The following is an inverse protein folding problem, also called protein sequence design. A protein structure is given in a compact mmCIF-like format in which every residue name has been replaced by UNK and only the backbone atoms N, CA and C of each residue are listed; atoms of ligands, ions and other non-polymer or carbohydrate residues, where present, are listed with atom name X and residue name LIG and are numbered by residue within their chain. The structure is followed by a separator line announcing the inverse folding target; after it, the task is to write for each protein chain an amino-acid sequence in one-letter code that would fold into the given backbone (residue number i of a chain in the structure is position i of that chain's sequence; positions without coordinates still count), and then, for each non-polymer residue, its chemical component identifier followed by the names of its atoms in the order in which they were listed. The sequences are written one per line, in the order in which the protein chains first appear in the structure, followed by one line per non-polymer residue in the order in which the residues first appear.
data_IF_810142832611
#
_entry.id   IF_810142832611
#
_cell.length_a   1.000
_cell.length_b   1.000
_cell.length_c   1.000
_cell.angle_alpha   90.00
_cell.angle_beta   90.00
_cell.angle_gamma   90.00
#
_symmetry.space_group_name_H-M   'P 1'
#
loop_
_entity.id
_entity.type
_entity.pdbx_description
1 polymer ?
#
# COMPACT_ATOMS: atom_id res chain seq x y z
N UNK A 1 -14.76 -19.74 19.92
CA UNK A 1 -14.61 -19.56 18.36
C UNK A 1 -14.39 -17.55 18.54
N UNK A 2 -15.40 -17.02 19.49
CA UNK A 2 -14.66 -14.99 19.56
C UNK A 2 -13.39 -15.39 20.51
N UNK A 3 -12.77 -16.15 21.37
CA UNK A 3 -11.66 -15.76 22.01
C UNK A 3 -10.36 -15.59 20.88
N UNK A 4 -10.14 -16.75 20.19
CA UNK A 4 -9.05 -16.87 19.23
C UNK A 4 -8.64 -16.04 18.35
N UNK A 5 -10.03 -15.29 17.81
CA UNK A 5 -10.33 -14.08 16.58
C UNK A 5 -9.69 -12.88 17.50
N UNK A 6 -10.14 -12.65 18.67
CA UNK A 6 -9.76 -11.59 19.45
C UNK A 6 -8.44 -11.76 20.25
N UNK A 7 -7.79 -12.77 20.58
CA UNK A 7 -6.25 -13.30 21.04
C UNK A 7 -5.66 -12.83 19.60
N UNK A 8 -5.73 -12.60 18.51
CA UNK A 8 -4.68 -12.33 17.68
C UNK A 8 -5.34 -10.91 16.72
N UNK A 9 -6.41 -10.35 16.81
CA UNK A 9 -6.64 -9.05 17.09
C UNK A 9 -5.99 -8.01 18.13
N UNK A 10 -5.74 -9.24 18.87
CA UNK A 10 -5.18 -7.77 20.42
C UNK A 10 -3.62 -8.26 20.48
N UNK A 11 -2.95 -9.47 19.52
CA UNK A 11 -1.83 -9.22 19.40
C UNK A 11 -0.87 -8.72 18.46
N UNK A 12 -2.10 -7.95 17.33
CA UNK A 12 -2.22 -6.75 16.63
C UNK A 12 -1.80 -5.92 16.84
N UNK A 13 -2.57 -5.38 17.66
CA UNK A 13 -3.34 -4.13 18.62
C UNK A 13 -2.14 -4.40 19.09
N UNK A 14 -1.30 -5.16 19.62
CA UNK A 14 -0.29 -5.05 20.82
C UNK A 14 1.16 -4.66 20.17
N UNK A 15 1.44 -4.96 18.62
CA UNK A 15 2.59 -4.55 18.34
C UNK A 15 2.54 -2.95 17.81
N UNK A 16 1.45 -2.27 16.84
CA UNK A 16 1.54 -0.90 17.06
C UNK A 16 1.37 0.12 18.07
N UNK A 17 0.47 -0.74 19.10
CA UNK A 17 0.16 -0.34 20.66
C UNK A 17 1.74 -0.28 21.45
N UNK A 18 2.98 -1.01 21.26
CA UNK A 18 3.85 -1.17 21.66
C UNK A 18 4.48 -0.35 21.09
N UNK A 19 5.05 -0.07 19.49
CA UNK A 19 5.51 1.11 18.51
C UNK A 19 4.77 2.36 19.27
N UNK A 20 3.56 2.66 19.35
CA UNK A 20 3.15 3.81 19.52
C UNK A 20 3.68 4.47 21.41
N UNK A 21 3.67 3.33 22.13
CA UNK A 21 4.08 3.23 23.75
C UNK A 21 5.58 3.96 23.67
N UNK A 22 6.31 2.83 22.77
CA UNK A 22 7.64 3.05 22.62
C UNK A 22 8.30 4.46 22.11
N UNK A 23 7.66 4.72 21.00
CA UNK A 23 7.76 6.55 20.60
C UNK A 23 7.56 7.47 21.82
N UNK A 24 6.21 7.27 22.29
CA UNK A 24 6.19 8.37 23.65
C UNK A 24 7.09 7.91 24.63
N UNK A 25 7.52 6.80 25.43
CA UNK A 25 7.90 6.79 26.58
C UNK A 25 9.16 6.60 26.68
N UNK A 26 10.29 6.17 25.17
CA UNK A 26 11.33 6.51 25.11
C UNK A 26 11.55 8.18 24.88
N UNK A 27 10.77 8.59 23.86
CA UNK A 27 10.86 9.96 23.81
C UNK A 27 11.20 11.10 24.95
N UNK A 28 9.89 10.17 25.89
CA UNK A 28 9.89 11.15 27.44
C UNK A 28 10.88 10.90 28.24
N UNK A 29 11.88 9.70 28.06
CA UNK A 29 12.70 9.27 28.69
C UNK A 29 14.52 9.96 28.13
N UNK A 30 14.33 10.39 26.96
CA UNK A 30 15.51 11.36 26.16
C UNK A 30 15.25 12.80 26.84
N UNK A 31 13.73 13.39 26.65
CA UNK A 31 13.67 14.78 27.01
C UNK A 31 14.38 14.63 28.64
N UNK A 32 13.83 13.56 29.22
CA UNK A 32 14.74 13.88 30.68
C UNK A 32 15.85 14.17 30.45
N UNK A 33 16.56 13.26 29.71
CA UNK A 33 18.13 12.98 29.77
C UNK A 33 18.59 14.64 29.25
N UNK A 34 17.92 15.15 28.20
CA UNK A 34 18.02 16.43 27.52
C UNK A 34 18.18 17.53 28.75
N UNK A 35 16.66 17.47 29.82
CA UNK A 35 16.74 18.55 30.35
C UNK A 35 17.33 18.37 31.31
N UNK A 36 18.11 17.56 31.78
CA UNK A 36 19.56 17.33 33.09
C UNK A 36 20.61 17.77 32.20
N UNK A 37 20.94 17.59 30.83
CA UNK A 37 21.89 18.22 29.88
C UNK A 37 21.66 19.89 30.05
N UNK A 38 20.54 20.30 30.44
CA UNK A 38 20.69 21.66 30.23
C UNK A 38 19.21 22.56 29.12
N UNK A 39 18.68 21.81 28.20
CA UNK A 39 17.81 21.72 27.37
C UNK A 39 16.91 22.02 28.09
N UNK A 40 16.65 23.31 28.83
CA UNK A 40 15.42 23.47 29.77
C UNK A 40 14.11 23.44 28.92
N UNK A 41 13.98 23.90 27.52
CA UNK A 41 13.16 23.94 26.51
C UNK A 41 12.84 22.31 25.76
N UNK A 42 12.91 21.75 26.10
CA UNK A 42 12.75 20.70 25.74
C UNK A 42 10.89 20.05 25.41
N UNK A 43 10.57 20.16 26.71
CA UNK A 43 9.41 19.72 27.31
C UNK A 43 8.05 20.77 26.35
N UNK A 44 8.81 21.95 26.20
CA UNK A 44 8.12 23.20 25.58
C UNK A 44 7.96 22.90 24.48
N UNK A 45 8.63 22.52 23.60
CA UNK A 45 9.02 22.15 22.08
C UNK A 45 8.08 20.96 22.23
N UNK A 46 8.23 19.61 23.20
CA UNK A 46 7.35 18.65 22.60
C UNK A 46 5.90 19.07 22.88
N UNK A 47 5.24 19.57 23.82
CA UNK A 47 4.00 19.99 23.65
C UNK A 47 3.84 21.42 22.65
N UNK A 48 4.38 22.15 22.42
CA UNK A 48 3.92 22.96 21.06
C UNK A 48 3.92 21.84 20.08
N UNK A 49 5.25 20.79 19.58
CA UNK A 49 4.92 19.62 18.49
C UNK A 49 4.13 19.27 18.97
N UNK A 50 3.19 18.23 20.00
CA UNK A 50 2.20 17.82 20.41
C UNK A 50 0.70 18.55 19.27
N UNK A 51 0.45 19.95 19.56
CA UNK A 51 -0.82 20.62 19.10
C UNK A 51 -0.60 20.72 18.25
N UNK A 52 0.50 21.39 17.04
CA UNK A 52 1.30 21.44 16.20
C UNK A 52 0.78 20.51 15.02
N UNK A 53 1.60 19.45 15.50
CA UNK A 53 1.19 17.70 14.73
C UNK A 53 -0.76 17.29 14.58
N UNK A 54 -0.91 17.63 15.95
CA UNK A 54 -2.35 17.57 16.19
C UNK A 54 -3.19 17.91 14.81
N UNK A 55 -2.84 19.71 15.36
CA UNK A 55 -3.75 20.72 13.99
C UNK A 55 -3.12 19.93 12.47
N UNK A 56 -1.79 19.60 12.11
CA UNK A 56 -1.78 19.38 10.59
C UNK A 56 -2.64 17.64 10.38
N UNK A 57 -2.15 16.93 11.09
CA UNK A 57 -3.30 15.56 11.36
C UNK A 57 -4.57 15.77 10.89
N UNK A 58 -5.22 16.62 11.45
CA UNK A 58 -6.69 17.18 10.99
C UNK A 58 -6.49 17.85 9.66
N UNK A 59 -5.96 18.50 9.61
CA UNK A 59 -6.13 19.75 8.06
C UNK A 59 -5.59 18.85 7.42
N UNK A 60 -4.55 18.06 7.42
CA UNK A 60 -4.68 17.20 5.70
C UNK A 60 -5.47 15.68 5.95
N UNK A 61 -5.96 15.14 6.88
CA UNK A 61 -7.31 14.74 6.60
C UNK A 61 -8.82 15.01 6.51
N UNK A 62 -8.65 16.48 6.91
CA UNK A 62 -9.71 17.50 5.85
C UNK A 62 -9.79 17.47 4.31
N UNK A 63 -8.57 17.63 3.79
CA UNK A 63 -7.99 18.11 2.73
C UNK A 63 -8.28 15.61 1.42
N UNK A 64 -8.10 15.01 2.32
CA UNK A 64 -8.34 13.85 1.90
C UNK A 64 -10.30 13.68 1.70
N UNK A 65 -10.40 14.18 2.19
CA UNK A 65 -12.40 14.46 2.50
C UNK A 65 -12.36 14.15 1.30
N UNK A 66 -12.44 15.44 0.34
CA UNK A 66 -12.49 15.69 -0.56
C UNK A 66 -12.11 14.79 -1.78
N UNK A 67 -10.95 14.49 -2.39
CA UNK A 67 -10.10 13.14 -2.69
C UNK A 67 -10.58 12.17 -2.29
N UNK A 68 -10.71 11.83 -1.24
CA UNK A 68 -11.35 10.23 -0.91
C UNK A 68 -12.67 9.66 -1.78
N UNK A 69 -13.73 10.74 -1.29
CA UNK A 69 -15.21 10.96 -1.90
C UNK A 69 -15.11 10.87 -3.99
N UNK A 70 -14.16 11.24 -4.12
CA UNK A 70 -13.88 11.49 -5.83
C UNK A 70 -13.19 10.21 -6.13
N UNK A 71 -12.45 9.72 -5.89
CA UNK A 71 -12.06 8.50 -6.14
C UNK A 71 -12.82 7.29 -5.34
N UNK A 72 -13.52 7.43 -4.59
CA UNK A 72 -14.39 6.10 -4.17
C UNK A 72 -16.03 6.27 -4.45
N UNK A 73 -16.05 7.51 -5.18
CA UNK A 73 -17.15 8.06 -6.29
C UNK A 73 -17.04 7.59 -7.85
N UNK A 74 -15.76 7.47 -8.12
CA UNK A 74 -15.38 7.08 -9.64
C UNK A 74 -15.34 5.42 -9.71
N UNK A 75 -14.43 5.09 -8.56
CA UNK A 75 -14.72 3.53 -8.17
C UNK A 75 -15.86 2.97 -8.05
N UNK A 76 -16.90 3.43 -7.45
CA UNK A 76 -18.40 2.55 -7.49
C UNK A 76 -19.16 2.86 -8.83
N UNK A 77 -18.76 3.90 -10.00
CA UNK A 77 -19.04 3.84 -11.22
C UNK A 77 -18.49 2.68 -11.87
N UNK A 78 -17.51 2.24 -12.07
CA UNK A 78 -16.41 0.78 -12.41
C UNK A 78 -16.93 -0.02 -11.98
N UNK A 79 -17.32 -0.35 -10.34
CA UNK A 79 -17.90 -1.74 -9.78
C UNK A 79 -19.16 -1.67 -10.47
N UNK A 80 -19.93 -0.91 -10.30
CA UNK A 80 -21.69 -0.65 -10.89
C UNK A 80 -21.37 -1.56 -12.83
N UNK A 81 -20.32 -0.51 -13.52
CA UNK A 81 -20.18 -0.69 -14.47
C UNK A 81 -19.62 -2.59 -15.40
N UNK A 82 -19.31 -3.18 -13.87
CA UNK A 82 -19.27 -4.43 -14.10
C UNK A 82 -17.61 -4.66 -14.54
N UNK A 83 -16.55 -3.45 -14.51
CA UNK A 83 -15.09 -3.43 -14.66
C UNK A 83 -14.29 -4.53 -13.65
N UNK A 84 -15.25 -4.89 -12.65
CA UNK A 84 -13.74 -5.75 -12.25
C UNK A 84 -14.67 -7.33 -12.41
N UNK A 85 -16.14 -7.73 -13.15
CA UNK A 85 -15.91 -8.68 -13.92
C UNK A 85 -15.23 -9.02 -15.66
N UNK A 86 -14.90 -7.59 -15.74
CA UNK A 86 -14.32 -7.68 -17.28
C UNK A 86 -12.59 -8.29 -16.82
N UNK A 87 -12.24 -7.32 -15.88
CA UNK A 87 -10.63 -7.53 -15.40
C UNK A 87 -10.12 -8.93 -15.46
N UNK A 88 -11.43 -9.32 -14.43
CA UNK A 88 -11.66 -10.86 -13.42
C UNK A 88 -11.94 -11.84 -15.37
N UNK A 89 -12.25 -11.95 -15.80
CA UNK A 89 -12.44 -12.50 -17.24
C UNK A 89 -10.58 -12.09 -17.95
N UNK A 90 -10.29 -11.49 -18.67
CA UNK A 90 -8.85 -11.34 -18.90
C UNK A 90 -7.79 -11.79 -17.64
N UNK A 91 -7.80 -12.21 -16.64
CA UNK A 91 -6.92 -12.53 -15.59
C UNK A 91 -7.23 -13.94 -15.35
N UNK A 92 -8.08 -14.80 -15.75
CA UNK A 92 -8.99 -16.37 -15.53
C UNK A 92 -8.06 -16.97 -16.05
N UNK A 93 -7.25 -17.23 -17.29
CA UNK A 93 -6.08 -17.54 -17.87
C UNK A 93 -4.90 -18.02 -16.75
N UNK A 94 -4.90 -16.72 -16.75
CA UNK A 94 -3.65 -17.10 -15.57
C UNK A 94 -3.83 -17.93 -14.12
N UNK A 95 -4.38 -17.54 -13.67
CA UNK A 95 -5.26 -17.67 -12.40
C UNK A 95 -5.65 -19.25 -12.36
N UNK A 96 -6.25 -20.02 -13.20
CA UNK A 96 -5.96 -21.52 -13.30
C UNK A 96 -5.35 -22.09 -13.57
N UNK A 97 -3.53 -21.47 -13.62
CA UNK A 97 -2.36 -21.89 -13.92
C UNK A 97 -2.05 -21.56 -12.48
N UNK A 98 -2.36 -20.44 -11.74
CA UNK A 98 -1.34 -20.54 -10.08
C UNK A 98 -2.49 -21.29 -9.15
N UNK A 99 -3.86 -21.71 -9.53
CA UNK A 99 -4.24 -22.49 -8.39
C UNK A 99 -4.64 -23.75 -9.28
N UNK A 100 -3.47 -24.93 -9.39
CA UNK A 100 -4.50 -26.35 -10.30
C UNK A 100 -4.95 -26.51 -9.33
N UNK A 101 -4.64 -26.85 -8.00
CA UNK A 101 -5.51 -27.72 -6.87
C UNK A 101 -7.21 -27.00 -6.87
N UNK A 102 -7.40 -26.26 -7.27
CA UNK A 102 -8.75 -25.71 -7.47
C UNK A 102 -9.46 -26.17 -8.79
N UNK A 103 -10.75 -27.72 -8.63
CA UNK A 103 -11.33 -27.85 -9.59
C UNK A 103 -12.11 -26.78 -10.46
N UNK A 104 -12.19 -27.10 -11.52
CA UNK A 104 -12.73 -26.49 -12.48
C UNK A 104 -14.42 -25.96 -12.47
N UNK A 105 -14.76 -25.01 -12.30
CA UNK A 105 -15.53 -24.77 -12.16
C UNK A 105 -16.53 -24.01 -10.54
N UNK A 106 -15.48 -24.53 -9.94
CA UNK A 106 -15.44 -23.97 -8.24
C UNK A 106 -15.60 -22.48 -8.00
N UNK A 107 -16.52 -21.98 -6.91
CA UNK A 107 -16.69 -20.99 -7.18
C UNK A 107 -15.72 -20.58 -6.49
N UNK A 108 -14.71 -20.77 -5.44
CA UNK A 108 -13.40 -20.02 -5.20
C UNK A 108 -12.59 -19.23 -6.09
N UNK A 109 -12.77 -20.13 -8.11
CA UNK A 109 -11.77 -19.55 -8.58
C UNK A 109 -12.24 -17.83 -8.92
N UNK A 110 -13.67 -17.63 -9.39
CA UNK A 110 -14.33 -17.00 -9.76
C UNK A 110 -14.09 -15.86 -8.10
N UNK A 111 -14.38 -16.08 -7.16
CA UNK A 111 -14.61 -15.23 -5.74
C UNK A 111 -12.98 -14.50 -5.71
N UNK A 112 -11.84 -15.62 -6.10
CA UNK A 112 -10.47 -14.92 -5.71
C UNK A 112 -10.02 -14.42 -7.21
N UNK A 113 -10.36 -14.70 -8.54
CA UNK A 113 -10.27 -13.46 -9.52
C UNK A 113 -11.13 -11.86 -9.10
N UNK A 114 -11.93 -12.44 -8.52
CA UNK A 114 -12.89 -10.79 -8.73
C UNK A 114 -12.36 -9.99 -7.70
N UNK A 115 -11.73 -10.55 -6.15
CA UNK A 115 -10.82 -10.29 -5.23
C UNK A 115 -9.82 -9.39 -5.74
N UNK A 116 -9.05 -10.65 -6.57
CA UNK A 116 -8.17 -9.81 -7.61
C UNK A 116 -8.03 -8.46 -7.86
N UNK A 117 -9.10 -8.38 -8.70
CA UNK A 117 -9.12 -7.26 -9.83
C UNK A 117 -9.85 -5.97 -9.47
N UNK A 118 -10.55 -6.35 -8.19
CA UNK A 118 -10.81 -5.15 -6.89
C UNK A 118 -9.85 -4.65 -6.52
N UNK A 119 -8.92 -5.27 -5.98
CA UNK A 119 -7.85 -5.02 -5.85
C UNK A 119 -6.44 -4.05 -6.91
N UNK A 120 -6.72 -4.28 -7.66
CA UNK A 120 -5.81 -4.11 -9.14
C UNK A 120 -6.36 -2.91 -9.23
N UNK A 121 -7.78 -2.75 -9.04
CA UNK A 121 -8.11 -1.25 -9.45
C UNK A 121 -8.25 -0.61 -8.13
N UNK A 122 -7.79 -0.73 -7.19
CA UNK A 122 -8.14 0.28 -5.95
C UNK A 122 -8.81 0.10 -5.13
N UNK A 123 -9.89 -0.84 -5.24
CA UNK A 123 -11.37 -1.50 -4.95
C UNK A 123 -11.95 -1.66 -3.72
N UNK A 124 -10.65 -1.23 -2.82
CA UNK A 124 -10.32 -2.16 -0.94
C UNK A 124 -11.56 -2.28 -0.54
N UNK A 125 -12.99 -1.87 -0.93
CA UNK A 125 -14.10 -1.74 0.27
C UNK A 125 -14.81 -2.97 -0.26
N UNK A 126 -14.53 -3.12 -1.93
CA UNK A 126 -14.93 -4.37 -2.80
C UNK A 126 -13.92 -5.81 -2.41
N UNK A 127 -12.78 -5.43 -2.27
CA UNK A 127 -11.78 -6.48 -2.19
C UNK A 127 -11.82 -7.65 -1.11
N UNK A 128 -12.27 -7.04 0.22
CA UNK A 128 -11.66 -7.62 1.24
C UNK A 128 -12.79 -8.36 1.41
N UNK A 129 -14.28 -8.00 1.33
CA UNK A 129 -15.76 -8.96 1.36
C UNK A 129 -15.66 -10.08 0.03
N UNK A 130 -14.83 -10.04 -0.79
CA UNK A 130 -14.81 -11.08 -1.79
C UNK A 130 -13.81 -12.16 -1.37
N UNK A 131 -12.38 -11.22 -1.15
CA UNK A 131 -11.22 -12.13 -0.49
C UNK A 131 -11.86 -13.22 0.79
N UNK A 132 -13.34 -12.67 1.60
CA UNK A 132 -13.46 -13.43 2.87
C UNK A 132 -14.69 -14.61 2.27
N UNK A 133 -15.28 -14.23 0.93
CA UNK A 133 -15.93 -15.14 0.33
C UNK A 133 -15.24 -16.12 -0.68
N UNK A 134 -13.90 -15.79 -0.90
CA UNK A 134 -12.43 -17.07 -1.97
C UNK A 134 -12.27 -17.44 -0.81
N UNK A 135 -12.17 -17.15 0.66
CA UNK A 135 -11.43 -18.33 2.08
C UNK A 135 -12.14 -19.22 2.19
N UNK A 136 -13.80 -18.36 1.92
CA UNK A 136 -14.59 -19.94 2.52
C UNK A 136 -14.87 -20.49 1.87
N UNK A 137 -14.98 -20.67 0.25
CA UNK A 137 -15.20 -21.36 -0.60
C UNK A 137 -13.45 -22.22 -0.52
N UNK A 138 -12.68 -21.97 -0.39
CA UNK A 138 -11.12 -22.76 -0.22
C UNK A 138 -11.47 -23.63 0.80
N UNK A 139 -11.94 -23.15 1.80
CA UNK A 139 -12.02 -23.75 3.34
C UNK A 139 -12.99 -24.98 3.21
N UNK A 140 -13.52 -25.01 1.87
CA UNK A 140 -14.39 -26.42 1.79
C UNK A 140 -13.67 -26.67 1.40
N UNK A 141 -13.20 -26.72 0.17
CA UNK A 141 -11.60 -27.94 -0.68
C UNK A 141 -10.42 -28.22 0.40
N UNK A 142 -10.63 -27.40 1.20
CA UNK A 142 -9.30 -27.71 3.00
C UNK A 142 -9.25 -28.89 3.18
N UNK A 143 -8.47 -30.15 2.70
CA UNK A 143 -8.53 -31.53 4.03
C UNK A 143 -8.43 -31.24 5.44
N UNK A 144 -7.85 -30.36 5.71
CA UNK A 144 -7.21 -29.73 7.02
C UNK A 144 -8.06 -28.44 7.55
N UNK A 145 -8.93 -28.40 8.02
CA UNK A 145 -9.60 -27.01 8.34
C UNK A 145 -8.32 -26.37 9.36
N UNK A 146 -7.39 -27.06 10.10
CA UNK A 146 -6.41 -25.98 10.54
C UNK A 146 -5.35 -25.88 10.18
N UNK A 147 -5.19 -26.17 9.25
CA UNK A 147 -3.47 -26.01 8.02
C UNK A 147 -4.22 -24.87 6.93
N UNK A 148 -3.14 -24.37 6.98
CA UNK A 148 -3.47 -23.15 5.51
C UNK A 148 -3.34 -24.32 4.39
N UNK A 149 -4.43 -24.39 2.84
CA UNK A 149 -3.82 -25.09 1.92
C UNK A 149 -2.80 -24.02 1.08
N UNK A 150 -2.48 -25.28 0.38
CA UNK A 150 -1.76 -24.01 -0.99
C UNK A 150 -2.38 -23.47 -1.99
N UNK A 151 -3.61 -23.62 -2.11
CA UNK A 151 -4.36 -22.04 -2.89
C UNK A 151 -4.83 -21.02 -1.94
N UNK A 152 -4.77 -21.38 -0.72
CA UNK A 152 -4.86 -20.45 0.37
C UNK A 152 -3.16 -19.64 0.56
N UNK A 153 -2.71 -20.32 0.55
CA UNK A 153 -0.98 -19.13 0.85
C UNK A 153 -0.90 -18.80 -0.30
N UNK A 154 -0.79 -19.35 -1.45
CA UNK A 154 -0.54 -18.91 -2.75
C UNK A 154 -1.65 -17.05 -3.44
N UNK A 155 -2.98 -17.48 -2.95
CA UNK A 155 -4.15 -16.04 -2.85
C UNK A 155 -3.69 -15.44 -1.82
N UNK A 156 -2.87 -15.50 -0.05
CA UNK A 156 -3.45 -14.68 0.32
C UNK A 156 -1.66 -13.72 0.40
N UNK A 157 -0.94 -14.22 -0.07
CA UNK A 157 0.88 -13.63 -0.51
C UNK A 157 0.40 -13.11 -1.96
N UNK A 158 -0.16 -13.62 -2.65
CA UNK A 158 -0.69 -12.51 -4.09
C UNK A 158 -1.51 -11.31 -3.70
N UNK A 159 -2.55 -11.25 -2.39
CA UNK A 159 -3.50 -10.26 -2.02
C UNK A 159 -2.33 -9.72 -1.20
N UNK A 160 -0.99 -9.76 -1.03
CA UNK A 160 -0.20 -9.08 0.06
C UNK A 160 0.54 -8.12 -0.98
N UNK A 161 0.87 -9.22 -1.97
CA UNK A 161 2.18 -8.57 -3.05
C UNK A 161 1.32 -7.95 -4.57
N UNK A 162 0.02 -7.36 -4.27
CA UNK A 162 -0.70 -7.46 -5.14
C UNK A 162 -0.15 -5.90 -6.08
N UNK A 163 -0.74 -6.19 -7.55
CA UNK A 163 -0.28 -5.05 -8.44
C UNK A 163 -1.38 -3.92 -8.22
N UNK A 164 -0.93 -3.23 -7.85
CA UNK A 164 -1.69 -2.09 -7.93
C UNK A 164 -1.72 -0.91 -9.12
N UNK A 165 -2.74 -1.17 -9.74
CA UNK A 165 -2.94 -0.37 -11.36
C UNK A 165 -3.11 1.17 -10.70
N UNK A 166 -3.49 1.95 -9.59
CA UNK A 166 -3.75 2.93 -9.34
C UNK A 166 -3.89 3.17 -7.70
N UNK A 167 -2.68 3.67 -7.10
CA UNK A 167 -2.12 4.03 -5.40
C UNK A 167 -3.14 5.18 -5.56
N UNK A 168 -4.60 5.04 -5.68
CA UNK A 168 -5.91 5.95 -5.25
C UNK A 168 -5.38 7.14 -3.64
N UNK A 169 -5.26 5.83 -2.90
CA UNK A 169 -5.04 6.79 -1.35
C UNK A 169 -3.82 7.50 -1.10
N UNK A 170 -2.78 6.85 -1.81
CA UNK A 170 -1.26 7.38 -1.77
C UNK A 170 -1.26 8.51 -2.84
N UNK A 171 -1.77 8.94 -3.86
CA UNK A 171 -2.01 9.96 -5.00
C UNK A 171 -2.67 11.02 -3.84
N UNK A 172 -4.19 10.53 -3.22
CA UNK A 172 -4.70 11.34 -2.84
C UNK A 172 -4.19 12.16 -1.38
N UNK A 173 -3.57 11.27 -0.07
CA UNK A 173 -2.37 12.09 0.62
C UNK A 173 -1.80 13.35 -0.09
N UNK A 174 -0.63 12.86 -1.28
CA UNK A 174 0.56 13.34 -1.75
C UNK A 174 -0.30 14.91 -2.18
N UNK A 175 -1.40 14.89 -3.10
CA UNK A 175 -2.16 15.81 -3.50
C UNK A 175 -2.46 17.00 -2.30
N UNK A 176 -3.14 16.34 -1.01
CA UNK A 176 -3.45 16.94 -0.21
C UNK A 176 -2.48 17.58 0.67
N UNK A 177 -0.88 16.76 0.98
CA UNK A 177 0.03 17.31 1.24
C UNK A 177 0.94 18.57 0.58
N UNK A 178 0.87 18.66 -1.12
CA UNK A 178 0.96 19.58 -1.81
C UNK A 178 0.13 20.75 -1.88
N UNK A 179 -0.91 20.92 -1.36
CA UNK A 179 -1.58 21.91 -1.21
C UNK A 179 -1.67 22.12 -0.06
N UNK A 180 -1.02 21.87 1.07
CA UNK A 180 -0.77 22.51 2.20
C UNK A 180 0.41 22.69 2.67
N UNK A 181 1.43 22.43 1.29
CA UNK A 181 2.90 23.00 1.54
C UNK A 181 2.88 24.39 0.21
N UNK A 182 1.67 24.26 -0.25
CA UNK A 182 1.19 25.52 -1.26
C UNK A 182 2.05 25.64 -2.70
N UNK A 183 2.27 23.90 -3.07
CA UNK A 183 2.94 23.99 -4.17
C UNK A 183 1.99 23.94 -5.41
N UNK A 184 1.32 24.91 -6.03
CA UNK A 184 1.02 25.27 -6.94
C UNK A 184 0.96 24.41 -8.48
N UNK A 185 0.29 23.35 -9.08
CA UNK A 185 1.25 22.84 -10.54
C UNK A 185 1.38 21.39 -9.88
N UNK A 186 1.44 21.17 -8.79
CA UNK A 186 1.86 19.94 -8.42
C UNK A 186 1.19 18.67 -8.77
N UNK A 187 1.86 17.80 -9.41
CA UNK A 187 0.81 16.31 -10.39
C UNK A 187 2.02 15.45 -9.28
N UNK A 188 0.88 15.02 -8.69
CA UNK A 188 0.97 13.79 -7.38
C UNK A 188 0.45 12.41 -7.95
N UNK A 189 0.29 12.33 -9.73
CA UNK A 189 0.60 11.23 -10.32
C UNK A 189 1.59 11.07 -10.81
N UNK A 190 2.86 11.25 -10.52
CA UNK A 190 4.22 11.37 -10.71
C UNK A 190 5.08 10.04 -10.24
N UNK A 191 4.05 9.55 -8.96
CA UNK A 191 4.59 8.29 -8.94
C UNK A 191 3.64 6.92 -8.96
N UNK A 192 2.54 7.22 -10.25
CA UNK A 192 1.69 6.26 -11.04
C UNK A 192 2.56 4.99 -11.57
N UNK A 193 3.75 5.56 -12.47
CA UNK A 193 4.50 4.28 -12.75
C UNK A 193 5.63 4.08 -11.87
N UNK A 194 6.14 4.63 -11.33
CA UNK A 194 7.47 4.21 -10.29
C UNK A 194 6.50 2.99 -9.25
N UNK A 195 5.32 3.36 -8.72
CA UNK A 195 5.06 2.79 -7.81
C UNK A 195 3.93 1.19 -9.18
N UNK A 196 3.55 1.85 -9.92
CA UNK A 196 3.06 0.22 -10.61
C UNK A 196 4.32 -0.91 -10.89
N UNK A 197 5.23 -0.18 -10.93
CA UNK A 197 6.63 -1.18 -11.25
C UNK A 197 7.07 -1.88 -10.13
N UNK A 198 7.17 -0.94 -8.66
CA UNK A 198 7.41 -1.83 -7.66
C UNK A 198 6.13 -2.91 -7.24
N UNK A 199 5.06 -2.56 -7.27
CA UNK A 199 3.77 -3.61 -7.45
C UNK A 199 4.23 -4.61 -7.99
N UNK A 200 4.44 -4.35 -9.38
CA UNK A 200 4.53 -5.51 -10.16
C UNK A 200 6.02 -6.47 -9.90
N UNK A 201 6.93 -5.63 -9.67
CA UNK A 201 8.19 -6.26 -9.16
C UNK A 201 7.78 -7.58 -7.98
N UNK A 202 7.24 -6.69 -6.99
CA UNK A 202 6.49 -7.01 -5.45
C UNK A 202 5.69 -8.74 -5.69
N UNK A 203 4.76 -8.52 -6.43
CA UNK A 203 3.72 -9.70 -7.25
C UNK A 203 4.82 -10.68 -7.36
N UNK A 204 5.86 -9.99 -8.70
CA UNK A 204 6.82 -11.26 -9.39
C UNK A 204 7.06 -12.25 -8.39
N UNK A 205 7.91 -11.06 -7.30
CA UNK A 205 8.65 -12.03 -5.95
C UNK A 205 7.80 -12.96 -5.07
N UNK A 206 6.43 -12.33 -4.63
CA UNK A 206 5.94 -13.48 -3.89
C UNK A 206 5.14 -14.82 -5.12
N UNK A 207 4.89 -14.43 -6.59
CA UNK A 207 4.53 -15.35 -7.32
C UNK A 207 5.52 -16.56 -6.86
N UNK A 208 6.53 -16.27 -7.66
CA UNK A 208 7.77 -17.19 -7.48
C UNK A 208 8.41 -17.79 -6.69
N UNK A 209 8.26 -16.86 -5.14
CA UNK A 209 8.98 -17.81 -4.06
C UNK A 209 7.76 -18.72 -3.49
N UNK A 210 6.15 -18.52 -3.83
CA UNK A 210 5.33 -19.71 -3.53
C UNK A 210 5.25 -20.84 -3.86
N UNK A 211 5.73 -20.38 -5.78
CA UNK A 211 5.64 -21.65 -7.04
C UNK A 211 6.31 -22.15 -6.62
N UNK A 212 7.55 -21.65 -6.43
CA UNK A 212 8.78 -22.53 -6.04
C UNK A 212 8.55 -23.87 -4.82
N UNK A 213 7.93 -23.13 -3.60
CA UNK A 213 7.84 -24.18 -2.36
C UNK A 213 6.74 -25.18 -2.97
N UNK A 214 5.59 -24.78 -3.29
CA UNK A 214 4.62 -25.60 -4.03
C UNK A 214 4.79 -26.38 -5.38
N UNK A 215 6.36 -26.16 -5.88
CA UNK A 215 6.82 -26.82 -6.97
C UNK A 215 5.69 -26.58 -8.32
N UNK A 216 5.23 -25.24 -8.20
CA UNK A 216 4.20 -24.82 -9.80
C UNK A 216 5.39 -24.81 -10.96
N UNK A 217 5.04 -25.25 -12.18
CA UNK A 217 5.60 -24.89 -13.30
C UNK A 217 4.96 -23.35 -13.95
N UNK A 218 5.70 -22.42 -13.77
CA UNK A 218 5.50 -20.78 -14.12
C UNK A 218 5.83 -20.97 -15.89
N UNK A 219 6.57 -21.86 -16.42
CA UNK A 219 6.88 -21.76 -17.57
C UNK A 219 6.28 -22.32 -18.78
N UNK A 220 4.84 -21.53 -18.76
CA UNK A 220 3.99 -21.56 -19.98
C UNK A 220 3.05 -21.03 -20.09
N UNK A 221 2.53 -20.81 -21.59
CA UNK A 221 2.11 -19.31 -22.21
C UNK A 221 1.29 -18.51 -21.58
N UNK A 222 0.04 -18.40 -21.13
CA UNK A 222 -0.23 -17.64 -19.89
C UNK A 222 0.64 -16.78 -19.20
N UNK A 223 1.34 -17.58 -18.62
CA UNK A 223 2.41 -17.04 -17.58
C UNK A 223 3.45 -15.93 -18.40
N UNK A 224 4.31 -16.85 -19.34
CA UNK A 224 4.83 -15.80 -20.65
C UNK A 224 4.10 -14.49 -21.18
N UNK A 225 2.57 -15.07 -21.46
CA UNK A 225 1.93 -13.65 -22.09
C UNK A 225 2.25 -12.38 -20.85
N UNK A 226 2.11 -12.74 -19.72
CA UNK A 226 1.69 -11.73 -18.49
C UNK A 226 3.09 -11.22 -18.64
N UNK A 227 4.33 -12.45 -17.93
CA UNK A 227 5.57 -11.49 -17.26
C UNK A 227 6.07 -11.01 -18.81
N UNK A 228 6.05 -11.41 -20.05
CA UNK A 228 7.04 -10.90 -20.80
C UNK A 228 5.40 -9.18 -22.13
N UNK A 229 4.31 -9.35 -21.38
CA UNK A 229 3.29 -8.84 -22.38
C UNK A 229 3.45 -7.19 -20.89
N UNK A 230 3.10 -7.71 -20.01
CA UNK A 230 3.35 -6.44 -18.97
C UNK A 230 5.05 -5.85 -18.19
N UNK A 231 5.96 -6.80 -18.47
CA UNK A 231 7.22 -6.84 -18.15
C UNK A 231 7.55 -5.82 -18.96
N UNK A 232 7.45 -6.59 -20.58
CA UNK A 232 8.26 -6.12 -21.42
C UNK A 232 7.43 -4.75 -21.98
N UNK A 233 6.34 -4.43 -21.66
CA UNK A 233 5.77 -2.81 -21.02
C UNK A 233 6.01 -2.11 -20.67
N UNK A 234 6.53 -2.60 -19.31
CA UNK A 234 7.02 -1.54 -18.49
C UNK A 234 8.66 -1.26 -18.72
N UNK A 235 9.41 -2.01 -19.20
CA UNK A 235 10.83 -1.86 -19.36
C UNK A 235 10.85 -1.00 -20.37
N UNK A 236 9.80 -1.34 -22.00
CA UNK A 236 9.76 -0.37 -22.74
C UNK A 236 9.48 1.02 -22.57
N UNK A 237 8.25 1.27 -21.34
CA UNK A 237 7.97 2.77 -20.73
C UNK A 237 9.50 3.54 -20.36
N UNK A 238 9.91 2.37 -19.45
CA UNK A 238 11.39 2.66 -18.63
C UNK A 238 12.24 2.93 -19.59
N UNK A 239 12.40 2.22 -20.58
CA UNK A 239 13.93 2.72 -21.96
C UNK A 239 13.14 3.51 -22.08
N UNK A 240 12.06 3.84 -22.75
CA UNK A 240 11.62 5.32 -23.59
C UNK A 240 12.04 6.57 -22.57
N UNK A 241 11.62 6.36 -21.51
CA UNK A 241 11.31 7.26 -20.33
C UNK A 241 13.04 7.90 -20.50
N UNK A 242 13.59 6.53 -20.02
CA UNK A 242 15.24 7.28 -19.67
C UNK A 242 16.09 7.52 -20.33
N UNK A 243 15.32 7.44 -21.55
CA UNK A 243 16.17 8.27 -22.91
C UNK A 243 16.12 9.71 -23.09
N UNK A 244 14.90 10.03 -22.22
CA UNK A 244 14.65 12.11 -22.02
C UNK A 244 15.76 12.61 -21.03
N UNK A 245 15.65 13.55 -21.29
CA UNK A 245 16.31 14.97 -20.49
C UNK A 245 15.42 14.74 -18.63
N UNK A 246 16.68 14.74 -17.67
CA UNK A 246 15.59 14.55 -16.70
C UNK A 246 14.38 15.43 -16.61
N UNK A 247 14.44 16.72 -16.84
CA UNK A 247 13.29 17.54 -16.62
C UNK A 247 12.22 17.09 -17.48
N UNK A 248 12.41 16.72 -18.70
CA UNK A 248 11.44 15.95 -19.85
C UNK A 248 10.85 14.69 -19.28
N UNK A 249 11.66 14.11 -18.39
CA UNK A 249 11.28 12.39 -17.85
C UNK A 249 10.57 12.77 -16.71
N UNK A 250 10.86 13.97 -15.86
CA UNK A 250 9.97 14.31 -15.06
C UNK A 250 8.39 14.64 -15.45
N UNK A 251 8.20 15.56 -16.46
CA UNK A 251 6.91 15.89 -16.85
C UNK A 251 6.35 14.65 -17.60
N UNK A 252 7.14 13.88 -18.39
CA UNK A 252 6.50 13.12 -18.93
C UNK A 252 5.50 11.78 -17.74
N UNK A 253 6.62 11.60 -17.18
CA UNK A 253 6.20 10.22 -15.80
C UNK A 253 4.51 11.05 -15.62
N UNK A 254 4.50 12.66 -15.25
CA UNK A 254 3.27 12.95 -14.78
C UNK A 254 1.64 13.52 -15.68
N UNK A 255 2.64 13.28 -16.66
CA UNK A 255 1.31 13.44 -18.46
C UNK A 255 0.90 11.89 -18.31
N UNK A 256 1.65 11.04 -18.77
CA UNK A 256 1.28 9.15 -18.89
C UNK A 256 0.72 8.86 -17.45
N UNK A 257 1.11 9.64 -16.09
CA UNK A 257 0.17 9.25 -14.85
C UNK A 257 -1.21 10.04 -14.47
N UNK A 258 -1.34 10.91 -15.24
CA UNK A 258 -2.69 11.47 -15.69
C UNK A 258 -3.50 11.35 -16.43
N UNK A 259 -2.53 10.90 -17.55
CA UNK A 259 -3.47 10.12 -19.33
C UNK A 259 -4.07 9.37 -18.57
N UNK A 260 -3.37 8.17 -18.18
CA UNK A 260 -4.04 6.93 -18.03
C UNK A 260 -4.90 6.96 -16.33
N UNK A 261 -4.94 7.83 -15.29
CA UNK A 261 -5.91 8.16 -14.40
C UNK A 261 -7.34 8.81 -15.00
N UNK A 262 -6.95 10.02 -15.92
CA UNK A 262 -8.60 10.99 -16.83
C UNK A 262 -8.67 9.70 -17.65
N UNK A 263 -7.74 8.48 -18.35
CA UNK A 263 -8.57 7.53 -19.19
C UNK A 263 -9.14 6.52 -18.52
N UNK A 264 -9.30 6.51 -17.14
CA UNK A 264 -9.81 5.62 -16.41
C UNK A 264 -10.91 5.59 -16.27
N UNK A 265 -10.78 7.25 -15.82
CA UNK A 265 -12.49 8.01 -14.84
C UNK A 265 -13.44 8.20 -16.56
N UNK A 266 -12.70 8.66 -17.58
CA UNK A 266 -13.48 8.75 -18.57
C UNK A 266 -14.05 7.27 -19.33
N UNK A 267 -13.36 6.24 -18.98
CA UNK A 267 -13.68 4.88 -19.45
C UNK A 267 -14.78 4.23 -18.46
N UNK A 268 -14.87 4.37 -17.49
CA UNK A 268 -15.40 4.46 -16.12
C UNK A 268 -17.34 5.03 -16.45
N UNK A 269 -16.87 5.79 -16.44
CA UNK A 269 -18.47 6.63 -16.69
C UNK A 269 -18.82 6.12 -18.32
N UNK A 270 -18.00 6.05 -19.41
CA UNK A 270 -18.24 5.84 -20.64
C UNK A 270 -18.85 4.55 -20.62
N UNK A 271 -18.47 3.41 -19.94
CA UNK A 271 -18.91 2.08 -20.03
C UNK A 271 -20.36 2.39 -19.14
N UNK A 272 -20.35 2.82 -18.05
CA UNK A 272 -21.41 2.90 -17.02
C UNK A 272 -22.94 3.82 -17.99
N UNK A 273 -22.38 4.50 -19.06
CA UNK A 273 -23.31 5.27 -19.36
C UNK A 273 -23.64 4.21 -21.02
N UNK A 274 -22.85 3.68 -21.05
CA UNK A 274 -23.40 2.37 -22.32
C UNK A 274 -24.07 1.03 -21.57
N UNK A 275 -23.93 0.95 -20.14
CA UNK A 275 -24.68 0.15 -19.67
C UNK A 275 -25.99 0.61 -19.00
N UNK A 276 -26.53 1.51 -19.00
CA UNK A 276 -27.55 2.65 -18.61
C UNK A 276 -27.49 2.49 -17.39
N UNK A 277 -26.73 2.40 -16.68
CA UNK A 277 -26.41 2.83 -14.99
C UNK A 277 -26.87 3.81 -14.83
N UNK A 278 -27.23 4.65 -13.42
CA UNK A 278 -27.30 6.00 -13.36
C UNK A 278 -25.89 6.54 -12.64
N UNK A 279 -25.10 7.40 -13.56
CA UNK A 279 -23.61 6.88 -13.09
C UNK A 279 -23.65 8.35 -12.02
N UNK A 280 -24.62 9.30 -11.99
CA UNK A 280 -24.87 10.17 -11.06
C UNK A 280 -25.09 9.78 -9.53
N UNK A 281 -25.79 9.00 -9.30
CA UNK A 281 -26.11 8.19 -8.60
C UNK A 281 -25.29 7.03 -7.81
N UNK A 282 -24.37 5.97 -8.96
CA UNK A 282 -23.51 5.92 -8.37
C UNK A 282 -22.36 6.20 -7.80
N UNK A 283 -22.25 7.12 -8.59
CA UNK A 283 -20.80 8.42 -7.66
C UNK A 283 -20.76 8.90 -6.66
N UNK A 284 -22.90 9.64 -6.66
CA UNK A 284 -23.04 9.93 -4.87
C UNK A 284 -22.79 8.65 -3.56
N UNK A 285 -23.54 8.05 -4.24
CA UNK A 285 -23.29 6.45 -3.05
C UNK A 285 -21.86 6.04 -2.61
N UNK A 286 -20.58 6.20 -3.67
CA UNK A 286 -19.15 5.78 -4.02
C UNK A 286 -18.73 7.71 -2.81
N UNK A 287 -18.80 8.58 -3.39
CA UNK A 287 -18.41 9.65 -2.61
C UNK A 287 -19.10 10.37 -1.11
N UNK A 288 -20.34 9.04 -0.66
CA UNK A 288 -20.84 9.29 0.56
C UNK A 288 -19.46 7.89 1.50
N UNK A 289 -19.64 6.42 0.86
CA UNK A 289 -17.99 5.85 1.16
C UNK A 289 -17.41 6.38 1.58
N UNK A 290 -16.55 7.09 0.49
CA UNK A 290 -15.26 7.93 0.28
C UNK A 290 -14.89 9.00 1.94
N UNK A 291 -15.93 9.68 1.94
CA UNK A 291 -16.08 10.69 3.34
C UNK A 291 -15.78 9.76 4.21
N UNK A 292 -16.86 8.33 4.40
CA UNK A 292 -16.91 7.79 6.02
C UNK A 292 -15.44 7.42 6.26
N UNK A 293 -14.71 6.91 5.13
CA UNK A 293 -13.50 6.47 5.01
C UNK A 293 -12.15 7.33 5.39
N UNK A 294 -12.42 8.71 4.95
CA UNK A 294 -11.58 9.80 5.35
C UNK A 294 -11.75 9.95 7.19
N UNK A 295 -13.09 10.10 6.94
CA UNK A 295 -13.58 10.31 8.88
C UNK A 295 -12.71 9.41 9.62
N UNK A 296 -12.94 7.90 9.37
CA UNK A 296 -12.79 7.04 10.19
C UNK A 296 -10.42 7.26 10.07
N UNK A 297 -10.07 7.60 9.21
CA UNK A 297 -8.92 7.67 9.16
C UNK A 297 -7.93 9.11 9.86
N UNK A 298 -9.03 9.93 10.38
CA UNK A 298 -7.92 10.96 11.03
C UNK A 298 -7.72 10.49 12.70
N UNK A 299 -8.91 9.79 13.19
CA UNK A 299 -7.69 9.53 14.98
C UNK A 299 -6.43 8.74 14.61
N UNK A 300 -6.47 7.96 13.74
CA UNK A 300 -5.25 7.12 13.06
C UNK A 300 -4.64 8.05 13.05
N UNK A 301 -5.04 8.84 11.77
CA UNK A 301 -3.62 9.88 11.57
C UNK A 301 -2.70 10.45 12.71
N UNK A 302 -3.63 11.33 13.65
CA UNK A 302 -3.32 12.03 14.44
C UNK A 302 -3.20 11.19 15.28
N UNK A 303 -3.37 10.35 16.06
CA UNK A 303 -2.67 9.01 17.05
C UNK A 303 -1.47 8.83 16.73
N UNK A 304 -0.60 8.76 15.34
CA UNK A 304 0.53 7.69 14.91
C UNK A 304 1.53 9.05 14.63
N UNK A 305 1.23 10.34 14.05
CA UNK A 305 1.54 11.76 13.95
C UNK A 305 1.95 11.99 14.92
N UNK A 306 0.90 12.18 15.94
CA UNK A 306 1.29 12.82 17.64
C UNK A 306 2.80 12.12 18.06
N UNK A 307 2.66 10.74 18.25
CA UNK A 307 3.46 9.84 18.55
C UNK A 307 4.97 10.18 18.02
N UNK A 308 4.90 10.20 16.54
CA UNK A 308 6.18 10.28 15.98
C UNK A 308 6.56 11.70 16.45
N UNK A 309 6.17 12.72 16.70
CA UNK A 309 5.95 14.26 16.57
C UNK A 309 7.03 14.12 18.32
N UNK A 310 6.36 13.52 19.18
CA UNK A 310 7.22 13.09 20.08
C UNK A 310 8.76 12.77 20.10
N UNK A 311 8.89 11.12 19.66
CA UNK A 311 10.15 10.97 19.35
C UNK A 311 10.83 11.30 18.70
N UNK A 312 10.83 12.37 17.28
CA UNK A 312 11.70 13.22 16.71
C UNK A 312 11.88 14.51 16.76
N UNK A 313 10.99 15.22 17.65
CA UNK A 313 11.15 16.37 18.83
C UNK A 313 12.55 16.13 19.86
N UNK A 314 12.71 14.94 20.38
CA UNK A 314 13.82 14.37 21.27
C UNK A 314 14.89 13.84 20.75
N UNK A 315 14.92 13.88 18.98
CA UNK A 315 15.76 13.26 18.17
C UNK A 315 15.68 12.17 18.01
N UNK A 316 15.36 11.14 18.59
CA UNK A 316 15.15 9.76 18.07
C UNK A 316 15.10 9.18 16.80
N UNK A 317 14.38 9.83 16.06
CA UNK A 317 14.03 9.68 14.18
C UNK A 317 15.46 9.55 13.77
N UNK A 318 15.70 10.78 13.97
CA UNK A 318 17.36 11.60 13.32
C UNK A 318 18.28 10.36 13.95
N UNK A 319 18.21 10.10 15.41
CA UNK A 319 19.55 9.11 15.82
C UNK A 319 18.94 7.39 14.99
N UNK A 320 18.01 7.25 14.75
CA UNK A 320 17.92 6.18 13.60
C UNK A 320 18.07 5.94 12.29
N UNK A 321 17.77 6.91 11.81
CA UNK A 321 18.29 6.90 10.60
C UNK A 321 19.47 7.68 10.30
N UNK A 322 20.08 8.40 10.66
CA UNK A 322 21.77 8.64 11.27
C UNK A 322 22.79 7.71 11.40
N UNK A 323 21.94 6.26 12.28
CA UNK A 323 22.94 5.54 12.68
C UNK A 323 22.52 4.49 11.64
N UNK A 324 21.50 3.85 11.05
CA UNK A 324 21.29 3.27 9.42
C UNK A 324 22.09 3.92 8.34
N UNK A 325 22.22 5.27 8.01
CA UNK A 325 22.60 6.03 7.29
C UNK A 325 24.19 5.39 7.06
N UNK A 326 24.47 5.98 8.32
CA UNK A 326 26.04 5.84 8.96
C UNK A 326 26.65 4.46 7.92
N UNK A 327 25.70 3.04 8.45
CA UNK A 327 26.14 1.97 8.24
C UNK A 327 26.15 1.68 6.48
N UNK A 328 24.83 2.50 6.11
CA UNK A 328 25.31 2.47 4.44
C UNK A 328 26.01 2.87 4.06
N UNK A 329 26.50 4.51 4.69
CA UNK A 329 27.69 4.90 4.29
C UNK A 329 28.61 4.06 4.05
N UNK A 330 29.16 3.71 5.16
CA UNK A 330 30.37 2.61 5.27
C UNK A 330 30.58 1.78 4.33
N UNK A 331 29.72 1.07 3.62
CA UNK A 331 28.95 0.13 2.60
C UNK A 331 29.30 1.10 1.09
N UNK A 332 29.48 2.21 0.84
CA UNK A 332 29.61 3.10 0.06
C UNK A 332 28.82 3.01 -0.57
N UNK A 333 26.83 3.13 -0.07
CA UNK A 333 25.80 3.41 -1.02
C UNK A 333 25.29 4.54 -0.11
N UNK A 334 24.62 5.15 -1.73
CA UNK A 334 23.71 6.28 -1.40
C UNK A 334 22.74 6.26 0.30
N UNK A 335 22.41 7.35 1.13
CA UNK A 335 22.02 7.28 1.78
C UNK A 335 20.46 7.99 1.87
N UNK A 336 20.37 9.01 0.90
CA UNK A 336 19.06 9.49 0.92
C UNK A 336 17.68 8.65 1.05
N UNK A 337 17.75 7.67 0.53
CA UNK A 337 16.60 6.52 0.98
C UNK A 337 16.33 6.14 2.18
N UNK A 338 17.40 6.65 3.08
CA UNK A 338 17.36 5.96 4.69
C UNK A 338 16.36 6.29 5.28
N UNK A 339 15.74 7.69 4.62
CA UNK A 339 15.22 8.72 5.60
C UNK A 339 13.37 8.16 5.52
N UNK A 340 13.42 7.34 4.20
CA UNK A 340 11.82 6.61 3.99
C UNK A 340 12.11 5.35 4.35
N UNK A 341 12.95 4.82 5.05
CA UNK A 341 12.85 3.24 5.90
C UNK A 341 11.81 2.74 6.82
N UNK A 342 11.78 4.15 7.94
CA UNK A 342 10.64 3.58 8.95
C UNK A 342 9.14 3.31 8.25
N UNK A 343 9.40 3.82 7.31
CA UNK A 343 7.43 3.41 5.98
C UNK A 343 7.60 2.47 5.54
N UNK A 344 8.55 1.71 4.65
CA UNK A 344 8.79 0.31 4.41
C UNK A 344 9.43 -0.68 5.66
N UNK A 345 9.72 -0.51 7.05
CA UNK A 345 9.37 -1.32 8.17
C UNK A 345 8.13 -1.99 8.71
N UNK A 346 7.30 -0.51 8.73
CA UNK A 346 5.97 -0.06 9.47
C UNK A 346 4.95 -0.63 8.18
N UNK A 347 5.26 -0.93 7.04
CA UNK A 347 3.97 -1.20 6.06
C UNK A 347 3.42 -2.68 6.15
N UNK A 348 4.69 -3.82 6.50
CA UNK A 348 4.07 -5.21 6.83
C UNK A 348 3.28 -5.32 8.10
N UNK A 349 4.10 -4.47 9.14
CA UNK A 349 3.00 -4.00 10.37
C UNK A 349 1.59 -3.47 10.59
N UNK A 350 1.75 -2.46 9.82
CA UNK A 350 0.57 -1.34 9.76
C UNK A 350 0.39 -0.36 8.36
N UNK A 351 -0.85 -0.65 7.63
CA UNK A 351 -0.48 0.29 7.02
C UNK A 351 -0.98 1.55 7.56
N UNK A 352 -2.19 1.74 8.55
CA UNK A 352 -1.92 2.78 9.08
C UNK A 352 -0.97 4.04 9.37
N UNK A 353 -0.05 3.19 10.55
CA UNK A 353 1.45 3.34 10.65
C UNK A 353 2.33 3.81 9.83
N UNK A 354 2.02 3.03 8.80
CA UNK A 354 3.00 3.25 7.32
C UNK A 354 2.59 4.44 6.48
N UNK A 355 1.43 4.98 7.10
CA UNK A 355 1.12 6.12 6.04
C UNK A 355 0.82 7.21 6.83
N UNK A 356 1.29 7.02 8.28
CA UNK A 356 1.48 7.99 9.34
C UNK A 356 2.88 8.49 9.04
N UNK A 357 3.85 7.45 8.98
CA UNK A 357 5.46 7.56 8.70
C UNK A 357 5.35 8.39 7.35
N UNK A 358 4.68 7.87 6.35
CA UNK A 358 4.71 8.80 4.79
C UNK A 358 4.24 9.87 5.21
N UNK A 359 3.34 10.90 5.90
CA UNK A 359 2.97 11.65 5.71
C UNK A 359 4.01 12.99 6.71
N UNK A 360 4.52 12.01 7.85
CA UNK A 360 5.78 12.60 8.38
C UNK A 360 7.12 12.67 7.51
N UNK A 361 7.65 11.61 6.54
CA UNK A 361 8.50 12.16 5.74
C UNK A 361 8.48 13.28 5.04
N UNK A 362 6.88 13.34 4.33
CA UNK A 362 6.64 14.29 3.38
C UNK A 362 6.37 15.62 4.02
N UNK A 363 6.29 15.56 5.10
CA UNK A 363 5.79 16.98 6.03
C UNK A 363 7.50 17.64 6.39
N UNK A 364 8.27 16.67 6.92
CA UNK A 364 9.88 16.79 7.21
C UNK A 364 10.95 17.39 6.06
N UNK A 365 10.48 16.66 5.00
CA UNK A 365 11.62 16.56 3.28
C UNK A 365 10.91 17.26 2.46
N UNK A 366 9.38 17.33 2.56
CA UNK A 366 8.71 17.99 1.56
C UNK A 366 8.24 17.29 0.64
N UNK A 367 6.82 16.69 0.11
CA UNK A 367 6.18 16.40 -0.96
C UNK A 367 6.57 16.32 -1.77
N UNK A 368 7.73 16.86 -2.42
CA UNK A 368 8.59 16.90 -3.98
C UNK A 368 9.69 16.33 -3.55
N UNK A 369 10.63 16.31 -2.46
CA UNK A 369 11.96 15.73 -2.47
C UNK A 369 11.51 14.11 -2.54
N UNK A 370 13.02 13.87 -2.88
CA UNK A 370 13.12 12.15 -3.03
C UNK A 370 12.57 11.54 -2.19
N UNK A 371 12.89 11.67 -0.58
CA UNK A 371 12.37 11.26 0.35
C UNK A 371 11.17 11.34 0.54
N UNK A 372 10.62 11.75 0.07
CA UNK A 372 8.46 12.49 0.44
C UNK A 372 8.18 11.53 -0.76
N UNK A 373 8.67 11.56 -2.05
CA UNK A 373 8.24 10.73 -3.54
C UNK A 373 8.70 9.03 -2.93
N UNK A 374 9.81 8.63 -2.25
CA UNK A 374 10.05 7.34 -2.00
C UNK A 374 8.98 6.94 -1.38
N UNK A 375 8.80 7.37 -0.14
CA UNK A 375 7.81 7.36 0.97
C UNK A 375 6.51 6.76 0.36
N UNK A 376 5.83 7.62 -0.71
CA UNK A 376 4.99 7.30 -1.65
C UNK A 376 5.17 6.21 -1.92
N UNK A 377 6.15 5.78 -2.91
CA UNK A 377 6.15 4.50 -3.73
C UNK A 377 6.67 3.65 -2.83
N UNK A 378 6.83 3.37 -1.72
CA UNK A 378 6.99 2.52 -0.83
C UNK A 378 5.87 2.15 -0.02
N UNK A 379 5.00 3.22 0.38
CA UNK A 379 3.25 3.14 0.82
C UNK A 379 2.64 2.25 -0.32
N UNK A 380 2.90 2.48 -1.38
CA UNK A 380 1.77 1.77 -2.51
C UNK A 380 1.80 0.54 -3.23
N UNK A 381 3.62 0.48 -2.86
CA UNK A 381 3.99 -1.06 -3.53
C UNK A 381 3.79 -2.53 -3.14
N UNK A 382 3.06 -2.47 -1.66
CA UNK A 382 2.46 -3.75 -1.36
C UNK A 382 1.25 -3.21 -0.56
N UNK A 383 0.52 -4.57 -0.02
CA UNK A 383 -0.15 -4.33 1.33
C UNK A 383 0.27 -4.67 2.81
N UNK A 384 -0.72 -4.50 3.62
CA UNK A 384 -0.26 -5.15 5.11
C UNK A 384 -0.15 -6.45 5.27
N UNK A 385 1.04 -6.96 5.11
CA UNK A 385 1.42 -8.63 5.35
C UNK A 385 0.38 -9.20 6.32
N UNK A 386 0.61 -9.01 7.70
CA UNK A 386 0.21 -9.45 8.77
C UNK A 386 -1.10 -9.03 8.82
N UNK A 387 -1.99 -8.13 8.08
CA UNK A 387 -3.98 -7.36 8.11
C UNK A 387 -4.38 -8.51 7.07
N UNK A 388 -3.19 -8.78 6.43
CA UNK A 388 -4.09 -9.79 5.18
C UNK A 388 -3.68 -11.25 5.78
N UNK A 389 -3.11 -11.63 6.22
CA UNK A 389 -2.98 -13.07 6.50
C UNK A 389 -4.10 -13.16 8.03
N UNK A 390 -4.03 -12.26 9.04
CA UNK A 390 -5.44 -12.35 10.23
C UNK A 390 -6.59 -12.19 9.84
N UNK A 391 -6.85 -11.30 8.58
CA UNK A 391 -8.28 -11.66 8.64
C UNK A 391 -8.35 -12.50 7.61
N UNK A 392 -7.95 -12.88 6.59
CA UNK A 392 -8.30 -14.28 5.63
C UNK A 392 -8.09 -15.60 6.88
N UNK A 393 -7.51 -15.53 6.96
CA UNK A 393 -7.17 -17.03 7.81
C UNK A 393 -7.67 -16.98 8.96
N UNK A 394 -8.04 -15.87 9.68
CA UNK A 394 -8.89 -15.36 10.64
C UNK A 394 -10.16 -15.55 10.62
N UNK A 395 -10.67 -15.16 9.07
CA UNK A 395 -12.23 -15.55 8.97
C UNK A 395 -12.58 -17.14 8.63
N UNK A 396 -11.55 -18.14 9.00
CA UNK A 396 -11.77 -19.50 8.47
C UNK A 396 -11.03 -20.19 9.32
N UNK A 397 -10.98 -19.54 10.28
CA UNK A 397 -10.21 -20.42 11.93
C UNK A 397 -8.71 -21.23 11.20
N UNK A 398 -8.19 -20.55 10.35
CA UNK A 398 -6.66 -21.73 10.22
C UNK A 398 -5.44 -20.87 11.44
N UNK A 399 -4.88 -22.16 11.88
CA UNK A 399 -4.50 -21.75 13.18
C UNK A 399 -2.72 -21.86 12.82
N UNK A 400 -2.45 -22.73 11.79
CA UNK A 400 -0.88 -23.10 11.11
C UNK A 400 -1.06 -22.71 9.22
N UNK A 401 -0.34 -21.06 9.34
CA UNK A 401 -0.60 -20.81 8.55
C UNK A 401 1.07 -20.73 7.59
N UNK A 402 1.26 -22.07 7.57
CA UNK A 402 2.64 -22.26 6.70
C UNK A 402 3.97 -21.30 7.18
N UNK A 403 4.31 -21.45 5.52
CA UNK A 403 4.90 -20.46 5.08
C UNK A 403 4.77 -19.58 4.47
N UNK A 404 3.17 -18.79 4.38
CA UNK A 404 2.61 -17.72 4.07
C UNK A 404 3.03 -16.59 4.26
N UNK A 405 3.60 -16.45 5.43
CA UNK A 405 4.00 -15.34 6.59
C UNK A 405 5.36 -14.78 5.93
N UNK A 406 6.36 -15.72 5.80
CA UNK A 406 7.84 -15.96 5.03
C UNK A 406 7.73 -14.85 3.85
N UNK A 407 6.60 -15.89 2.75
CA UNK A 407 6.51 -15.15 1.39
C UNK A 407 6.31 -13.58 1.56
N UNK A 408 5.29 -13.73 2.24
CA UNK A 408 4.61 -12.14 2.68
C UNK A 408 5.43 -11.08 3.10
N UNK A 409 6.55 -11.53 3.54
CA UNK A 409 7.42 -10.59 4.34
C UNK A 409 8.44 -10.57 2.82
N UNK A 410 8.77 -11.63 2.44
CA UNK A 410 9.71 -11.52 1.71
C UNK A 410 9.44 -10.75 -0.09
N UNK A 411 8.11 -11.03 -0.20
CA UNK A 411 7.64 -10.22 -1.32
C UNK A 411 7.66 -8.40 -0.77
N UNK A 412 7.17 -8.11 0.27
CA UNK A 412 7.69 -7.04 0.84
C UNK A 412 9.27 -6.59 1.22
N UNK A 413 9.64 -7.51 1.53
CA UNK A 413 11.54 -7.25 1.10
C UNK A 413 11.70 -6.47 0.06
N UNK A 414 11.55 -7.64 -1.28
CA UNK A 414 11.67 -6.87 -2.47
C UNK A 414 10.72 -6.01 -3.33
N UNK A 415 10.01 -5.28 -2.68
CA UNK A 415 9.30 -4.57 -2.88
C UNK A 415 9.93 -3.04 -2.19
N UNK A 416 10.54 -3.05 -1.42
CA UNK A 416 11.24 -2.33 -0.55
C UNK A 416 12.36 -1.91 -1.12
N UNK A 417 13.12 -3.02 -1.53
CA UNK A 417 14.42 -2.91 -2.05
C UNK A 417 13.79 -2.26 -3.79
N UNK A 418 12.95 -2.65 -4.32
CA UNK A 418 12.69 -1.90 -5.90
C UNK A 418 12.54 -0.98 -5.65
N UNK A 419 11.81 -0.67 -4.73
CA UNK A 419 10.82 0.95 -4.43
C UNK A 419 12.07 1.87 -4.37
N UNK A 420 12.88 1.32 -3.80
CA UNK A 420 14.41 2.46 -3.94
C UNK A 420 15.05 2.12 -4.93
N UNK A 421 15.52 1.24 -5.65
CA UNK A 421 16.39 1.33 -6.96
C UNK A 421 15.27 2.14 -7.87
N UNK A 422 13.80 1.86 -7.88
CA UNK A 422 12.83 2.65 -9.11
C UNK A 422 13.00 4.67 -8.56
N UNK A 423 12.85 4.52 -7.37
CA UNK A 423 13.37 6.03 -6.93
C UNK A 423 14.08 6.56 -7.71
N UNK A 424 15.14 5.68 -7.21
CA UNK A 424 16.71 6.32 -7.93
C UNK A 424 16.61 6.61 -9.63
N UNK A 425 16.05 5.40 -10.09
CA UNK A 425 16.08 5.06 -11.34
C UNK A 425 15.23 6.29 -12.28
N UNK A 426 14.13 6.83 -11.38
CA UNK A 426 13.00 7.56 -12.11
C UNK A 426 13.19 9.13 -11.23
N UNK A 427 13.68 9.49 -9.85
CA UNK A 427 14.11 10.87 -9.51
C UNK A 427 15.58 11.27 -8.78
N UNK A 428 16.50 10.63 -9.23
CA UNK A 428 17.75 10.17 -8.13
C UNK A 428 19.17 11.01 -9.20
#
# INVERSE_FOLDING_TARGET
MRAATVARLQSRAMVLNAIWVAFILVGFAVALVKLFQGDVLVFSKILTGLFDTAKTGFDISLGLVGVMSLWLGIMKIGERAGMIALFARALDPLFRRVFPDIPRGHPASGSMVMNFSANMLGLDNAATPLGLKAMKELQELNPDKAVASNPMIMFLVLNTAGVTLIPTSVIAIRQSMAASQGLAGFNAADIFLPTLIATFVSFCAGLIVVARLQRLSLLNAPMAVFFLGFGGLMAGLYAWLSGLPADDMARTIGLVGSLVIVGIIALFVAVGALRRINVYEAFVDGAKDGFQVAITIIPYLIAILVAISVFRTTGGMEYLVNAVGSAVAALGLPTEWVAALPVGLMRPLSGSGARGLMVDVMTTYGVASFQGTLACIIQGSTETTFYVLAVYFGSVNIKNTRYALACGLFADLVALVAAVLIAYAFFG
#
